data_IF_935064559387
#
_entry.id   IF_935064559387
#
_cell.length_a   1.000
_cell.length_b   1.000
_cell.length_c   1.000
_cell.angle_alpha   90.00
_cell.angle_beta   90.00
_cell.angle_gamma   90.00
#
_symmetry.space_group_name_H-M   'P 1'
#
loop_
_entity.id
_entity.type
_entity.pdbx_description
1 polymer ?
#
# COMPACT_ATOMS: atom_id res chain seq x y z
N UNK A 1 15.07 20.78 4.38
CA UNK A 1 14.53 19.62 4.94
C UNK A 1 12.86 20.55 5.09
N UNK A 2 13.26 21.34 6.31
CA UNK A 2 11.98 22.09 6.90
C UNK A 2 11.19 22.79 6.25
N UNK A 3 12.16 23.57 5.52
CA UNK A 3 11.42 24.72 4.24
C UNK A 3 10.79 23.61 3.11
N UNK A 4 11.68 22.90 2.69
CA UNK A 4 11.13 22.23 1.71
C UNK A 4 10.39 20.91 1.45
N UNK A 5 10.12 20.22 2.68
CA UNK A 5 9.37 19.00 3.06
C UNK A 5 8.66 19.16 4.30
N UNK A 6 8.59 19.75 4.96
CA UNK A 6 8.03 19.61 6.30
C UNK A 6 6.89 20.99 6.48
N UNK A 7 7.23 21.97 6.16
CA UNK A 7 6.80 23.24 6.48
C UNK A 7 5.98 23.92 4.95
N UNK A 8 6.80 23.69 3.97
CA UNK A 8 6.73 24.49 2.58
C UNK A 8 7.49 25.72 2.70
N UNK A 9 7.99 26.34 1.33
CA UNK A 9 8.51 27.51 1.18
C UNK A 9 8.00 28.42 2.13
N UNK A 10 6.62 28.75 1.63
CA UNK A 10 5.84 30.25 2.17
C UNK A 10 5.72 30.17 3.64
N UNK A 11 5.15 29.18 4.16
CA UNK A 11 5.38 29.17 6.09
C UNK A 11 6.14 29.24 6.46
N UNK A 12 7.71 28.43 6.18
CA UNK A 12 9.12 28.32 6.60
C UNK A 12 9.38 29.96 6.07
N UNK A 13 9.59 31.27 5.13
CA UNK A 13 9.72 32.20 5.00
C UNK A 13 9.62 33.33 5.99
N UNK A 14 7.86 33.13 5.95
CA UNK A 14 7.24 33.60 6.99
C UNK A 14 7.67 33.57 8.72
N UNK A 15 7.82 32.40 9.08
CA UNK A 15 8.17 32.25 10.16
C UNK A 15 9.52 32.58 10.57
N UNK A 16 10.66 32.01 9.39
CA UNK A 16 11.59 32.30 9.60
C UNK A 16 12.38 34.15 10.07
N UNK A 17 11.32 34.73 8.78
CA UNK A 17 11.17 36.06 8.92
C UNK A 17 11.08 36.99 10.19
N UNK A 18 9.73 36.34 10.82
CA UNK A 18 9.59 36.70 12.24
C UNK A 18 10.61 36.37 13.42
N UNK A 19 11.22 35.50 12.66
CA UNK A 19 12.25 35.04 14.35
C UNK A 19 13.80 36.43 13.72
N UNK A 20 13.73 36.54 12.30
CA UNK A 20 14.93 37.28 12.31
C UNK A 20 14.28 38.70 12.88
N UNK A 21 13.10 39.33 12.72
CA UNK A 21 12.85 40.61 13.00
C UNK A 21 12.76 40.43 14.75
N UNK A 22 11.73 39.63 14.94
CA UNK A 22 11.80 39.34 16.80
C UNK A 22 13.09 39.36 17.53
N UNK A 23 14.13 38.95 17.14
CA UNK A 23 15.23 38.34 17.61
C UNK A 23 16.85 39.20 16.80
N UNK A 24 16.46 40.07 16.20
CA UNK A 24 17.52 41.19 15.62
C UNK A 24 18.15 41.80 17.19
N UNK A 25 19.40 41.57 16.81
CA UNK A 25 20.46 42.52 17.96
C UNK A 25 20.31 42.21 18.82
N UNK A 26 19.62 40.90 19.57
CA UNK A 26 19.57 40.14 20.35
C UNK A 26 20.51 38.91 20.98
N UNK A 27 20.37 37.93 21.51
CA UNK A 27 21.08 37.00 21.75
C UNK A 27 20.04 35.48 22.05
N UNK A 28 19.24 34.79 21.06
CA UNK A 28 18.66 33.90 21.02
C UNK A 28 19.14 32.60 21.03
N UNK A 29 18.20 31.72 22.26
CA UNK A 29 18.18 30.00 22.60
C UNK A 29 18.06 29.24 21.25
N UNK A 30 18.78 28.34 20.89
CA UNK A 30 18.05 27.45 20.21
C UNK A 30 15.96 27.34 20.53
N UNK A 31 16.25 27.34 21.88
CA UNK A 31 14.80 27.31 22.22
C UNK A 31 13.98 28.66 22.07
N UNK A 32 14.47 29.56 21.61
CA UNK A 32 13.30 31.02 21.27
C UNK A 32 13.59 30.62 19.52
N UNK A 33 14.34 29.86 18.93
CA UNK A 33 14.47 29.97 17.54
C UNK A 33 12.78 28.68 17.49
N UNK A 34 13.24 27.53 17.77
CA UNK A 34 11.43 26.62 18.25
C UNK A 34 10.24 26.92 18.45
N UNK A 35 10.40 27.97 19.25
CA UNK A 35 9.35 28.55 19.76
C UNK A 35 8.60 29.63 18.81
N UNK A 36 9.56 30.13 18.41
CA UNK A 36 9.07 31.49 17.33
C UNK A 36 8.89 30.41 15.95
N UNK A 37 9.73 30.02 15.17
CA UNK A 37 9.21 29.20 14.16
C UNK A 37 7.66 28.66 14.44
N UNK A 38 7.33 27.78 15.54
CA UNK A 38 6.10 27.11 16.15
C UNK A 38 4.98 28.30 16.11
N UNK A 39 5.19 29.66 16.74
CA UNK A 39 4.12 30.29 16.87
C UNK A 39 3.91 31.34 15.54
N UNK A 40 4.80 31.20 14.73
CA UNK A 40 4.68 32.15 13.99
C UNK A 40 3.69 30.76 12.66
N UNK A 41 3.99 29.74 12.14
CA UNK A 41 3.86 29.11 11.64
C UNK A 41 2.59 28.29 11.96
N UNK A 42 1.53 28.05 13.67
CA UNK A 42 0.98 27.15 13.99
C UNK A 42 1.30 26.23 13.76
N UNK A 43 2.43 25.13 12.97
CA UNK A 43 2.92 24.35 13.13
C UNK A 43 3.53 23.62 14.14
N UNK A 44 2.87 22.41 14.67
CA UNK A 44 3.89 21.75 15.55
C UNK A 44 5.16 20.53 14.98
N UNK A 45 6.15 21.61 15.93
CA UNK A 45 7.68 20.95 15.20
C UNK A 45 8.28 19.93 16.24
N UNK A 46 7.60 20.09 17.59
CA UNK A 46 8.38 19.06 18.66
C UNK A 46 9.13 18.02 18.18
N UNK A 47 8.31 16.81 17.18
CA UNK A 47 8.46 16.22 16.92
C UNK A 47 10.01 16.25 16.11
N UNK A 48 10.24 17.62 15.19
CA UNK A 48 11.22 17.52 14.62
C UNK A 48 12.38 17.69 15.18
N UNK A 49 12.11 18.85 15.80
CA UNK A 49 13.42 19.25 16.95
C UNK A 49 13.94 18.11 18.21
N UNK A 50 12.98 17.73 18.88
CA UNK A 50 13.42 16.46 19.59
C UNK A 50 14.03 15.69 18.44
N UNK A 51 13.84 15.58 17.27
CA UNK A 51 14.54 14.03 16.49
C UNK A 51 15.92 14.62 15.94
N UNK A 52 15.84 16.24 15.34
CA UNK A 52 16.99 16.71 14.79
C UNK A 52 18.38 17.46 15.55
N UNK A 53 17.60 17.50 17.20
CA UNK A 53 18.61 19.03 17.90
C UNK A 53 18.93 18.05 19.11
N UNK A 54 18.29 16.90 19.47
CA UNK A 54 18.48 16.20 20.99
C UNK A 54 18.31 14.63 21.18
N UNK A 55 18.64 13.75 19.64
CA UNK A 55 18.93 12.54 19.41
C UNK A 55 20.21 12.39 18.61
N UNK A 56 20.67 10.99 18.66
CA UNK A 56 21.63 10.70 17.62
C UNK A 56 21.12 10.25 16.41
N UNK A 57 19.70 10.04 16.03
CA UNK A 57 19.22 9.28 15.28
C UNK A 57 19.56 9.62 13.88
N UNK A 58 19.05 9.14 12.99
CA UNK A 58 18.98 9.20 11.51
C UNK A 58 18.27 9.02 10.61
N UNK A 59 17.71 9.42 9.35
CA UNK A 59 16.52 8.95 8.59
C UNK A 59 17.14 7.61 8.24
N UNK A 60 16.31 6.86 8.57
CA UNK A 60 16.10 5.35 7.61
C UNK A 60 14.41 4.69 7.50
N UNK A 61 14.09 5.26 6.68
CA UNK A 61 12.55 4.27 6.62
C UNK A 61 12.61 3.45 5.46
N UNK A 62 11.73 2.13 5.81
CA UNK A 62 11.87 1.17 4.54
C UNK A 62 10.15 1.07 4.07
N UNK A 63 10.08 0.35 3.49
CA UNK A 63 9.17 -0.31 2.65
C UNK A 63 9.50 -1.94 2.95
N UNK A 64 8.35 -2.65 3.83
CA UNK A 64 8.84 -3.98 4.35
C UNK A 64 7.76 -4.74 3.85
N UNK A 65 6.33 -4.41 3.14
CA UNK A 65 6.06 -5.57 2.99
C UNK A 65 4.62 -4.81 1.92
N UNK A 66 3.92 -5.34 0.91
CA UNK A 66 3.29 -4.53 0.23
C UNK A 66 2.79 -5.55 0.32
N UNK A 67 1.13 -5.83 0.46
CA UNK A 67 0.20 -6.71 0.08
C UNK A 67 -1.35 -6.13 -0.67
N UNK A 68 -1.32 -6.64 -1.99
CA UNK A 68 -2.66 -6.21 -2.41
C UNK A 68 -3.64 -7.24 -2.59
N UNK A 69 -4.60 -6.59 -2.24
CA UNK A 69 -5.91 -7.49 -2.16
C UNK A 69 -7.24 -7.03 -3.22
N UNK A 70 -7.88 -7.88 -3.51
CA UNK A 70 -8.99 -6.70 -4.27
C UNK A 70 -10.30 -7.56 -3.32
N UNK A 71 -11.39 -6.87 -3.27
CA UNK A 71 -12.79 -7.36 -2.46
C UNK A 71 -13.08 -8.91 -3.36
N UNK A 72 -13.69 -9.98 -2.64
CA UNK A 72 -14.43 -11.25 -3.18
C UNK A 72 -15.78 -10.48 -2.97
N UNK A 73 -16.49 -10.43 -3.95
CA UNK A 73 -17.47 -10.15 -4.33
C UNK A 73 -18.54 -10.83 -4.25
N UNK A 74 -18.00 -12.04 -4.13
CA UNK A 74 -19.67 -13.59 -3.62
C UNK A 74 -20.44 -14.03 -4.72
N UNK A 75 -19.68 -12.83 -5.99
CA UNK A 75 -20.82 -13.41 -7.48
C UNK A 75 -20.30 -14.70 -7.52
N UNK A 76 -20.59 -16.10 -8.34
CA UNK A 76 -20.20 -16.90 -8.56
C UNK A 76 -19.92 -17.09 -10.03
N UNK A 77 -20.49 -16.04 -10.65
CA UNK A 77 -19.85 -16.22 -12.04
C UNK A 77 -18.75 -15.12 -12.10
N UNK A 78 -18.27 -14.42 -11.08
CA UNK A 78 -16.97 -13.59 -11.20
C UNK A 78 -15.95 -14.59 -10.95
N UNK A 79 -16.15 -15.15 -9.37
CA UNK A 79 -15.22 -15.47 -8.55
C UNK A 79 -15.26 -17.25 -8.45
N UNK A 80 -16.28 -18.23 -9.35
CA UNK A 80 -15.61 -19.13 -9.46
C UNK A 80 -14.68 -19.54 -10.78
N UNK A 81 -14.77 -18.61 -11.84
CA UNK A 81 -13.50 -18.61 -12.62
C UNK A 81 -12.19 -18.29 -12.75
N UNK A 82 -12.22 -17.32 -11.26
CA UNK A 82 -11.04 -16.84 -10.67
C UNK A 82 -10.65 -17.95 -9.67
N UNK A 83 -11.40 -18.63 -8.91
CA UNK A 83 -10.72 -19.86 -8.12
C UNK A 83 -10.70 -21.20 -9.24
N UNK A 84 -11.24 -21.46 -10.13
CA UNK A 84 -10.67 -22.03 -11.24
C UNK A 84 -9.04 -22.08 -11.91
N UNK A 85 -8.84 -20.77 -12.44
CA UNK A 85 -7.66 -19.92 -12.69
C UNK A 85 -6.41 -20.38 -11.70
N UNK A 86 -6.62 -20.21 -10.35
CA UNK A 86 -5.84 -20.17 -9.53
C UNK A 86 -5.34 -21.80 -9.34
N UNK A 87 -6.56 -22.45 -9.19
CA UNK A 87 -6.31 -24.10 -8.88
C UNK A 87 -5.45 -24.54 -9.93
N UNK A 88 -5.75 -24.50 -11.40
CA UNK A 88 -5.16 -24.40 -12.49
C UNK A 88 -3.68 -24.30 -12.35
N UNK A 89 -3.21 -23.03 -11.72
CA UNK A 89 -1.87 -22.31 -11.51
C UNK A 89 -1.10 -23.17 -10.41
N UNK A 90 -1.95 -23.60 -9.68
CA UNK A 90 -1.11 -24.71 -8.20
C UNK A 90 -0.85 -25.72 -9.05
N UNK A 91 0.60 -26.00 -8.30
CA UNK A 91 1.98 -27.25 -8.46
C UNK A 91 1.02 -28.63 -8.93
N UNK A 92 1.55 -28.97 -10.05
CA UNK A 92 0.81 -30.12 -10.91
C UNK A 92 1.52 -31.53 -10.17
N UNK A 93 1.02 -32.20 -9.34
CA UNK A 93 1.43 -33.56 -8.82
C UNK A 93 2.21 -33.65 -10.25
N UNK A 94 3.32 -35.02 -9.78
CA UNK A 94 4.65 -35.10 -10.98
C UNK A 94 3.94 -36.39 -11.90
N UNK A 95 2.88 -36.58 -11.44
CA UNK A 95 2.12 -37.86 -11.99
C UNK A 95 1.23 -36.99 -13.66
N UNK A 96 0.84 -36.40 -13.28
CA UNK A 96 0.13 -35.73 -14.40
C UNK A 96 0.71 -34.99 -15.30
N UNK A 97 2.22 -34.61 -14.85
CA UNK A 97 3.47 -34.17 -15.49
C UNK A 97 3.99 -35.10 -16.48
N UNK A 98 4.04 -36.11 -15.93
CA UNK A 98 4.61 -37.42 -16.59
C UNK A 98 3.12 -38.30 -17.69
N UNK A 99 2.10 -38.24 -18.02
CA UNK A 99 1.59 -38.62 -18.13
C UNK A 99 0.90 -37.53 -19.19
N UNK A 100 1.12 -36.35 -19.33
CA UNK A 100 1.19 -35.69 -20.51
C UNK A 100 2.14 -35.66 -20.97
N UNK A 101 3.01 -36.31 -21.46
CA UNK A 101 3.64 -37.08 -22.02
C UNK A 101 3.71 -38.21 -22.61
N UNK A 102 3.11 -39.21 -21.77
CA UNK A 102 3.33 -40.51 -22.39
C UNK A 102 1.70 -41.30 -22.74
N UNK A 103 0.32 -40.36 -21.81
CA UNK A 103 -0.57 -40.53 -22.11
C UNK A 103 -1.37 -39.87 -23.60
N UNK A 104 -1.10 -40.45 -24.64
CA UNK A 104 -2.00 -39.20 -25.55
C UNK A 104 -3.61 -38.75 -25.36
N UNK A 105 -4.06 -40.13 -24.74
CA UNK A 105 -5.95 -39.71 -24.85
C UNK A 105 -5.91 -41.14 -23.56
N UNK A 106 -6.76 -40.48 -22.53
CA UNK A 106 -7.46 -41.14 -21.22
C UNK A 106 -8.87 -42.11 -22.14
N UNK A 107 -9.10 -42.64 -20.96
CA UNK A 107 -10.12 -43.50 -21.06
C UNK A 107 -11.59 -43.15 -21.68
N UNK A 108 -11.60 -41.94 -21.14
CA UNK A 108 -12.62 -41.56 -21.07
C UNK A 108 -12.87 -40.15 -22.50
N UNK A 109 -11.70 -40.27 -22.81
CA UNK A 109 -11.91 -39.07 -24.24
C UNK A 109 -11.94 -40.26 -25.74
N UNK A 110 -11.76 -41.38 -25.56
CA UNK A 110 -12.30 -42.19 -26.48
C UNK A 110 -13.35 -43.11 -25.93
N UNK A 111 -14.01 -43.47 -24.63
CA UNK A 111 -14.64 -43.93 -24.54
C UNK A 111 -16.15 -43.65 -24.04
N UNK A 112 -16.92 -43.37 -24.73
CA UNK A 112 -17.93 -42.22 -24.38
C UNK A 112 -18.82 -43.14 -23.23
N UNK A 113 -18.66 -44.76 -22.90
CA UNK A 113 -19.35 -45.80 -22.20
C UNK A 113 -18.59 -45.01 -20.57
N UNK A 114 -17.50 -44.87 -20.62
CA UNK A 114 -16.62 -44.68 -19.35
C UNK A 114 -16.94 -43.26 -18.81
N UNK A 115 -17.89 -42.47 -19.49
CA UNK A 115 -17.96 -41.26 -18.93
C UNK A 115 -19.51 -41.50 -17.44
N UNK A 116 -18.52 -40.42 -16.46
CA UNK A 116 -20.01 -40.44 -15.48
C UNK A 116 -19.59 -39.28 -14.97
N UNK A 117 -20.40 -39.48 -14.08
CA UNK A 117 -20.72 -37.99 -12.79
C UNK A 117 -19.30 -37.25 -12.67
N UNK A 118 -18.66 -38.07 -11.97
CA UNK A 118 -17.02 -37.87 -11.74
C UNK A 118 -16.38 -37.24 -12.69
N UNK A 119 -16.61 -37.99 -13.59
CA UNK A 119 -15.80 -37.19 -15.06
C UNK A 119 -15.98 -36.33 -15.70
N UNK A 120 -17.51 -35.50 -15.73
CA UNK A 120 -18.32 -34.77 -15.86
C UNK A 120 -18.27 -33.25 -14.85
N UNK A 121 -18.14 -33.91 -13.43
CA UNK A 121 -18.44 -32.59 -12.74
C UNK A 121 -17.62 -31.55 -12.48
N UNK A 122 -17.62 -30.81 -12.56
CA UNK A 122 -17.15 -29.16 -12.43
C UNK A 122 -17.42 -28.51 -11.48
N UNK A 123 -16.64 -28.65 -10.33
CA UNK A 123 -16.99 -27.81 -9.39
C UNK A 123 -16.68 -26.16 -9.34
N UNK A 124 -16.51 -25.63 -9.98
CA UNK A 124 -16.52 -24.23 -10.32
C UNK A 124 -18.32 -23.79 -11.40
N UNK A 125 -18.12 -24.98 -12.22
CA UNK A 125 -19.87 -24.40 -12.64
C UNK A 125 -20.77 -23.82 -12.13
N UNK A 126 -21.30 -22.78 -12.31
CA UNK A 126 -22.06 -21.78 -11.30
C UNK A 126 -23.33 -22.58 -11.38
N UNK A 127 -24.00 -22.66 -10.32
CA UNK A 127 -25.35 -23.28 -10.56
C UNK A 127 -26.47 -22.66 -10.42
N UNK A 128 -28.09 -22.83 -10.04
CA UNK A 128 -29.15 -22.03 -10.06
C UNK A 128 -28.59 -21.88 -8.53
N UNK A 129 -28.53 -22.79 -7.74
CA UNK A 129 -28.17 -22.26 -6.64
C UNK A 129 -27.46 -21.28 -5.69
N UNK A 130 -25.99 -20.97 -6.45
CA UNK A 130 -24.98 -20.64 -6.31
C UNK A 130 -26.21 -18.66 -7.13
N UNK A 131 -26.79 -18.70 -7.72
CA UNK A 131 -27.22 -17.31 -7.96
C UNK A 131 -28.46 -16.98 -6.98
N UNK A 132 -29.25 -17.95 -6.55
CA UNK A 132 -30.19 -17.50 -5.47
C UNK A 132 -29.41 -17.23 -4.05
N UNK A 133 -28.13 -17.94 -3.84
CA UNK A 133 -27.82 -17.95 -2.59
C UNK A 133 -27.03 -16.29 -2.69
N UNK A 134 -26.17 -16.09 -4.22
CA UNK A 134 -25.79 -14.82 -4.14
C UNK A 134 -26.98 -13.81 -4.18
N UNK A 135 -27.99 -13.70 -4.46
CA UNK A 135 -28.74 -12.65 -4.46
C UNK A 135 -29.61 -12.57 -3.27
N UNK A 136 -30.06 -13.56 -2.48
CA UNK A 136 -30.13 -13.43 -0.75
C UNK A 136 -28.91 -13.06 -0.22
N UNK A 137 -27.66 -13.00 -0.35
CA UNK A 137 -26.60 -12.29 -0.22
C UNK A 137 -26.52 -10.99 -0.17
N UNK A 138 -26.98 -10.56 -1.29
CA UNK A 138 -26.64 -9.15 -1.93
C UNK A 138 -28.26 -8.12 -0.80
N UNK A 139 -29.51 -9.11 -0.88
CA UNK A 139 -30.77 -8.54 0.24
C UNK A 139 -30.53 -8.18 1.21
N UNK A 140 -29.13 -8.60 1.93
CA UNK A 140 -28.38 -8.75 2.96
C UNK A 140 -27.61 -7.31 3.72
N UNK A 141 -26.83 -7.01 2.60
CA UNK A 141 -26.44 -5.79 2.31
C UNK A 141 -26.91 -4.61 2.33
N UNK A 142 -26.35 -3.25 2.65
CA UNK A 142 -27.06 -1.87 2.58
C UNK A 142 -26.12 -1.11 1.31
N UNK A 143 -26.97 -0.43 0.92
CA UNK A 143 -26.19 0.41 -0.52
C UNK A 143 -24.49 0.88 -0.46
N UNK A 144 -24.16 1.22 0.62
CA UNK A 144 -22.48 1.36 0.51
C UNK A 144 -21.98 0.14 0.22
N UNK A 145 -22.47 -0.74 0.82
CA UNK A 145 -21.83 -2.35 0.76
C UNK A 145 -22.10 -2.40 -0.59
N UNK A 146 -22.83 -2.42 -1.20
CA UNK A 146 -22.85 -2.92 -2.77
C UNK A 146 -22.04 -2.21 -3.40
N UNK A 147 -21.79 -0.74 -3.13
CA UNK A 147 -21.13 0.15 -3.90
C UNK A 147 -19.92 -0.27 -4.10
N UNK A 148 -19.16 -1.12 -2.57
CA UNK A 148 -18.19 -1.43 -2.24
C UNK A 148 -18.01 -2.42 -2.79
N UNK A 149 -19.01 -3.77 -3.42
CA UNK A 149 -18.97 -5.04 -4.16
C UNK A 149 -18.38 -4.63 -5.34
N UNK A 150 -19.01 -3.61 -5.93
CA UNK A 150 -19.00 -3.73 -7.19
C UNK A 150 -18.04 -2.74 -7.62
N UNK A 151 -17.59 -2.18 -6.94
CA UNK A 151 -16.20 -1.29 -7.22
C UNK A 151 -15.20 -2.37 -7.62
N UNK A 152 -14.21 -1.63 -8.56
CA UNK A 152 -12.98 -2.64 -9.31
C UNK A 152 -11.96 -1.28 -8.43
N UNK A 153 -11.64 -1.12 -7.46
CA UNK A 153 -10.85 -0.72 -6.45
C UNK A 153 -10.06 -1.63 -6.50
N UNK A 154 -8.67 -0.72 -6.12
CA UNK A 154 -6.89 -2.16 -5.40
C UNK A 154 -6.36 -1.72 -4.16
N UNK A 155 -7.03 -2.52 -3.48
CA UNK A 155 -6.19 -2.63 -1.98
C UNK A 155 -5.56 -2.66 -1.70
N UNK A 156 -4.60 -1.47 -1.89
CA UNK A 156 -2.92 -1.52 -1.15
C UNK A 156 -2.31 -1.55 0.55
N UNK A 157 -1.74 -2.64 0.78
CA UNK A 157 -1.60 -2.66 2.60
C UNK A 157 0.08 -2.40 2.44
N UNK A 158 0.77 -0.93 2.93
CA UNK A 158 1.88 -1.05 2.74
C UNK A 158 2.40 -0.93 4.50
N UNK A 159 3.63 -2.04 4.73
CA UNK A 159 3.96 -1.03 5.83
C UNK A 159 5.49 -1.17 6.25
N UNK A 160 5.57 0.50 6.81
CA UNK A 160 6.53 0.85 6.90
C UNK A 160 7.37 0.64 8.23
N UNK A 161 8.73 0.46 8.11
CA UNK A 161 9.54 0.64 9.63
C UNK A 161 10.84 1.89 9.74
N UNK A 162 10.34 2.52 11.06
CA UNK A 162 11.57 3.47 11.38
C UNK A 162 12.66 3.01 11.76
N UNK A 163 13.94 2.65 10.79
CA UNK A 163 14.91 2.23 11.22
C UNK A 163 15.82 2.58 12.23
N UNK A 164 16.11 4.05 11.48
CA UNK A 164 16.92 4.56 11.84
C UNK A 164 16.49 5.62 13.04
N UNK A 165 15.31 5.70 13.39
CA UNK A 165 14.80 6.37 14.63
C UNK A 165 14.15 7.75 14.65
N UNK A 166 14.50 8.91 13.49
CA UNK A 166 14.12 9.80 13.50
C UNK A 166 13.11 10.05 12.24
N UNK A 167 11.99 10.78 13.14
CA UNK A 167 10.68 10.62 12.56
C UNK A 167 10.79 11.56 11.56
N UNK A 168 10.33 11.38 10.35
CA UNK A 168 9.86 11.70 9.25
C UNK A 168 8.66 11.56 8.18
N UNK A 169 7.98 12.97 7.47
CA UNK A 169 6.90 12.13 6.66
C UNK A 169 7.42 11.28 5.46
N UNK A 170 6.68 10.59 5.40
CA UNK A 170 6.45 9.18 4.17
C UNK A 170 6.16 9.84 2.91
N UNK A 171 6.65 9.66 2.04
CA UNK A 171 6.77 10.48 0.68
C UNK A 171 6.75 9.65 -0.32
N UNK A 172 5.80 9.02 -0.97
CA UNK A 172 5.47 7.80 -2.00
C UNK A 172 5.29 8.45 -3.20
N UNK A 173 6.22 8.05 -4.29
CA UNK A 173 6.03 7.83 -6.02
C UNK A 173 5.17 6.16 -6.40
N UNK A 174 3.48 6.12 -6.52
CA UNK A 174 3.19 5.47 -7.27
C UNK A 174 3.65 5.38 -8.87
N UNK A 175 4.06 4.29 -9.07
CA UNK A 175 3.69 4.16 -10.48
C UNK A 175 3.34 2.75 -10.66
N UNK A 176 1.75 3.13 -12.02
CA UNK A 176 0.79 2.41 -12.44
C UNK A 176 1.17 1.84 -13.35
N UNK A 177 0.68 0.49 -13.79
CA UNK A 177 0.80 -0.47 -14.40
C UNK A 177 0.18 0.41 -16.77
N UNK A 178 0.11 1.61 -15.78
CA UNK A 178 -0.60 2.06 -17.31
C UNK A 178 0.38 3.52 -17.63
N UNK A 179 1.90 2.92 -16.99
CA UNK A 179 2.70 4.44 -16.75
C UNK A 179 2.42 5.56 -16.37
N UNK A 180 1.06 6.00 -16.21
CA UNK A 180 1.16 7.38 -15.05
C UNK A 180 1.81 6.82 -13.56
N UNK A 181 2.20 8.28 -12.77
CA UNK A 181 2.74 8.26 -12.10
C UNK A 181 1.51 9.46 -10.58
N UNK A 182 1.68 9.16 -9.36
CA UNK A 182 1.43 10.07 -8.58
C UNK A 182 1.89 9.98 -7.19
N UNK A 183 2.48 11.05 -7.20
CA UNK A 183 2.95 11.18 -5.08
C UNK A 183 2.36 11.77 -4.46
N UNK A 184 2.54 10.79 -3.01
CA UNK A 184 1.51 10.97 -2.16
C UNK A 184 1.99 11.02 -0.80
N UNK A 185 1.77 12.50 -0.23
CA UNK A 185 2.74 12.73 0.90
C UNK A 185 1.78 12.45 2.17
N UNK A 186 2.73 11.35 3.24
CA UNK A 186 1.89 11.37 4.26
C UNK A 186 2.81 12.43 5.67
N UNK A 187 1.76 13.13 6.21
CA UNK A 187 2.73 13.51 7.58
C UNK A 187 3.44 13.12 8.64
N UNK A 188 4.13 13.69 9.03
CA UNK A 188 5.11 12.92 10.20
C UNK A 188 4.03 12.22 11.23
N UNK A 189 3.05 12.89 11.52
CA UNK A 189 1.90 13.01 12.42
C UNK A 189 1.67 10.99 12.21
N UNK A 190 1.49 10.46 11.13
CA UNK A 190 1.06 9.21 11.31
C UNK A 190 2.30 8.24 12.06
N UNK A 191 3.36 8.40 12.38
CA UNK A 191 4.42 7.92 13.75
C UNK A 191 3.72 8.20 15.07
N UNK A 192 2.90 9.17 15.60
CA UNK A 192 2.39 9.45 16.49
C UNK A 192 2.30 8.44 17.86
N UNK A 193 1.61 7.37 17.01
CA UNK A 193 0.87 6.14 17.83
C UNK A 193 2.18 5.11 17.75
N UNK A 194 3.21 5.10 16.74
CA UNK A 194 3.90 3.95 16.85
C UNK A 194 4.81 4.99 16.15
N UNK A 195 6.28 4.69 16.83
CA UNK A 195 7.50 5.67 16.14
C UNK A 195 8.10 4.39 15.18
N UNK A 196 8.26 3.09 15.37
CA UNK A 196 8.95 2.13 14.94
C UNK A 196 8.41 1.84 13.82
N UNK A 197 7.10 1.00 13.74
CA UNK A 197 6.28 0.25 12.34
C UNK A 197 4.55 0.71 12.72
N UNK A 198 4.69 1.42 11.35
CA UNK A 198 2.96 1.80 10.80
C UNK A 198 2.77 0.54 9.61
N UNK A 199 1.16 0.81 9.49
CA UNK A 199 0.33 0.40 8.51
C UNK A 199 -0.33 1.29 7.95
N UNK A 200 -0.25 1.14 6.56
CA UNK A 200 -1.04 2.47 6.15
C UNK A 200 -2.36 1.25 4.74
N UNK A 201 -3.08 1.46 4.49
CA UNK A 201 -3.99 1.21 3.24
C UNK A 201 -4.69 2.17 2.39
N UNK A 202 -3.93 2.30 1.51
CA UNK A 202 -4.42 2.79 0.40
C UNK A 202 -5.87 2.21 -0.85
N UNK A 203 -6.81 2.93 -0.98
CA UNK A 203 -7.39 2.60 -1.90
C UNK A 203 -7.33 3.32 -3.37
N UNK A 204 -6.97 2.57 -4.19
CA UNK A 204 -6.86 2.81 -5.66
C UNK A 204 -7.19 2.34 -6.94
N UNK A 205 -7.58 3.19 -7.87
CA UNK A 205 -8.60 2.96 -9.11
C UNK A 205 -7.46 2.12 -9.97
N UNK A 206 -6.22 2.20 -9.67
CA UNK A 206 -5.16 1.26 -10.72
C UNK A 206 -4.13 0.24 -10.11
N UNK A 207 -4.15 -0.48 -10.56
CA UNK A 207 -2.97 -1.74 -10.65
C UNK A 207 -1.01 -0.48 -10.14
N UNK A 208 -0.69 -0.96 -8.62
CA UNK A 208 0.42 -0.11 -9.22
C UNK A 208 1.40 -1.55 -9.77
N UNK A 209 2.61 -0.72 -10.17
CA UNK A 209 3.78 -1.68 -10.96
C UNK A 209 4.83 -1.51 -9.99
N UNK A 210 5.33 -0.34 -9.52
CA UNK A 210 6.31 0.03 -8.47
C UNK A 210 5.91 1.03 -7.38
N UNK A 211 6.77 1.08 -6.70
CA UNK A 211 6.54 2.18 -5.03
C UNK A 211 7.85 2.45 -5.05
N UNK A 212 8.04 3.98 -4.95
CA UNK A 212 9.29 4.51 -4.52
C UNK A 212 9.28 5.58 -3.13
N UNK A 213 9.76 5.34 -2.37
CA UNK A 213 9.60 5.95 -0.88
C UNK A 213 10.79 6.70 -1.42
N UNK A 214 10.58 8.15 -1.33
CA UNK A 214 11.80 9.45 -0.81
C UNK A 214 12.15 9.54 -2.22
N UNK A 215 11.23 10.12 -3.45
CA UNK A 215 11.68 9.76 -5.10
C UNK A 215 12.41 11.14 -5.48
N UNK A 216 12.23 11.99 -4.21
CA UNK A 216 13.02 13.39 -4.97
C UNK A 216 14.21 13.89 -3.61
N UNK A 217 14.36 12.88 -2.88
CA UNK A 217 15.66 12.94 -2.07
C UNK A 217 15.28 13.83 -0.95
N UNK A 218 14.03 14.48 -0.74
CA UNK A 218 13.37 14.85 0.59
C UNK A 218 13.71 15.15 1.91
N UNK A 219 13.93 13.80 2.50
CA UNK A 219 13.92 12.97 4.02
C UNK A 219 15.31 12.97 4.38
N UNK A 220 16.71 13.25 3.59
CA UNK A 220 17.67 12.87 3.87
C UNK A 220 18.04 11.54 4.35
N UNK A 221 17.15 10.40 3.40
CA UNK A 221 17.32 8.90 3.91
C UNK A 221 18.58 8.65 3.78
N UNK A 222 19.31 8.11 4.67
CA UNK A 222 20.60 7.21 4.35
C UNK A 222 20.96 6.01 3.87
N UNK A 223 19.50 5.29 3.46
CA UNK A 223 19.87 3.69 3.39
C UNK A 223 18.85 3.82 1.57
N UNK A 224 18.80 4.18 0.94
CA UNK A 224 17.78 3.88 -0.72
C UNK A 224 17.44 2.54 -0.90
N UNK A 225 18.01 1.62 -0.73
CA UNK A 225 18.07 0.26 -1.01
C UNK A 225 16.58 -0.42 -0.11
N UNK A 226 16.50 0.17 1.17
CA UNK A 226 15.09 -0.06 1.35
C UNK A 226 14.16 0.43 1.15
N UNK A 227 14.01 1.55 -0.30
CA UNK A 227 12.91 2.47 -0.86
C UNK A 227 12.10 1.95 -1.55
N UNK A 228 12.54 0.40 -2.29
CA UNK A 228 11.44 0.17 -3.14
C UNK A 228 10.89 -0.96 -3.35
N UNK A 229 9.39 -1.38 -3.85
CA UNK A 229 8.95 -1.95 -3.85
C UNK A 229 8.72 -2.29 -5.29
N UNK A 230 8.87 -3.27 -6.06
CA UNK A 230 9.52 -4.53 -5.40
C UNK A 230 10.79 -4.67 -5.15
N UNK A 231 11.37 -5.32 -4.01
CA UNK A 231 12.74 -4.37 -3.89
C UNK A 231 13.53 -5.19 -5.30
N UNK A 232 14.63 -4.19 -4.85
CA UNK A 232 15.41 -4.30 -6.05
C UNK A 232 16.70 -5.05 -5.93
#
# INVERSE_FOLDING_TARGET
ILRETVMGRELFDYAFKTYSERWAFKHPTPADFFRTMEDASAVDLDWFWRGWFYTNDHVDISIDDVKWFKINTENPEIENPIARDIKEKTDTYIGYKRNENQISQTVTEYDDESIDFYTTYDPFLTTILDKEDYTKYLENLDDNEIEILQSDKNYYELQFSNIGGLVMPIILEFQYTDGSNEVIRIPAEIWKRNSEKIKKIFILDKELLNIKLDPYLETADVNMNNNYWPPR
#
